data_IF_328289001185
#
_entry.id   IF_328289001185
#
_cell.length_a   1.000
_cell.length_b   1.000
_cell.length_c   1.000
_cell.angle_alpha   90.00
_cell.angle_beta   90.00
_cell.angle_gamma   90.00
#
_symmetry.space_group_name_H-M   'P 1'
#
loop_
_entity.id
_entity.type
_entity.pdbx_description
1 polymer ?
#
# COMPACT_ATOMS: atom_id res chain seq x y z
N UNK A 1 -28.83 -3.82 -25.42
CA UNK A 1 -28.25 -4.11 -24.02
C UNK A 1 -26.74 -4.20 -24.19
N UNK A 2 -26.43 -3.01 -23.79
CA UNK A 2 -24.64 -2.82 -22.99
C UNK A 2 -24.81 -4.02 -21.79
N UNK A 3 -24.08 -5.02 -21.50
CA UNK A 3 -23.66 -5.84 -20.12
C UNK A 3 -22.94 -5.01 -19.98
N UNK A 4 -23.44 -4.61 -18.29
CA UNK A 4 -22.70 -3.73 -17.15
C UNK A 4 -21.89 -5.17 -16.78
N UNK A 5 -20.21 -4.94 -17.79
CA UNK A 5 -19.05 -5.99 -16.68
C UNK A 5 -18.65 -5.36 -15.78
N UNK A 6 -19.33 -5.59 -14.65
CA UNK A 6 -18.34 -5.40 -12.96
C UNK A 6 -17.20 -4.75 -13.14
N UNK A 7 -16.75 -3.85 -12.60
CA UNK A 7 -15.12 -3.37 -12.32
C UNK A 7 -14.24 -4.45 -11.55
N UNK A 8 -13.32 -5.06 -12.25
CA UNK A 8 -12.08 -6.00 -11.87
C UNK A 8 -11.10 -4.90 -10.83
N UNK A 9 -11.34 -5.07 -9.46
CA UNK A 9 -10.42 -4.05 -8.02
C UNK A 9 -8.97 -5.44 -7.78
N UNK A 10 -8.18 -4.76 -7.70
CA UNK A 10 -7.22 -5.48 -6.99
C UNK A 10 -7.15 -4.50 -5.83
N UNK A 11 -7.08 -5.58 -4.81
CA UNK A 11 -6.65 -5.10 -3.32
C UNK A 11 -5.80 -5.78 -2.48
N UNK A 12 -4.79 -5.28 -2.72
CA UNK A 12 -3.41 -5.08 -1.55
C UNK A 12 -3.29 -4.94 -0.77
N UNK A 13 -3.44 -5.41 0.51
CA UNK A 13 -3.41 -5.31 1.70
C UNK A 13 -2.25 -6.06 2.76
N UNK A 14 -1.32 -4.97 3.49
CA UNK A 14 -0.73 -5.32 4.55
C UNK A 14 -1.01 -6.31 5.79
N UNK A 15 -0.33 -7.20 5.82
CA UNK A 15 -0.78 -8.12 6.96
C UNK A 15 -0.04 -8.20 8.18
N UNK A 16 0.00 -6.40 8.73
CA UNK A 16 1.09 -6.35 9.99
C UNK A 16 -0.28 -5.34 11.28
N UNK A 17 -0.17 -6.02 12.50
CA UNK A 17 -0.59 -5.21 13.31
C UNK A 17 -1.90 -4.69 12.94
N UNK A 18 -2.35 -4.12 12.90
CA UNK A 18 -3.97 -3.26 13.04
C UNK A 18 -4.44 -3.45 11.49
N UNK A 19 -3.09 -3.75 10.50
CA UNK A 19 -3.81 -3.51 8.76
C UNK A 19 -4.57 -5.14 8.59
N UNK A 20 -4.46 -5.73 9.44
CA UNK A 20 -5.18 -7.67 9.57
C UNK A 20 -6.92 -7.34 10.12
N UNK A 21 -6.72 -6.51 10.71
CA UNK A 21 -8.10 -6.23 11.48
C UNK A 21 -8.94 -5.55 10.09
N UNK A 22 -8.23 -4.53 9.51
CA UNK A 22 -8.78 -3.65 8.31
C UNK A 22 -8.47 -4.60 7.29
N UNK A 23 -8.05 -5.16 7.03
CA UNK A 23 -8.19 -6.05 6.38
C UNK A 23 -9.73 -7.28 6.22
N UNK A 24 -9.84 -7.69 7.46
CA UNK A 24 -10.55 -8.85 7.61
C UNK A 24 -12.13 -8.20 7.18
N UNK A 25 -12.33 -7.12 8.00
CA UNK A 25 -13.39 -5.70 8.02
C UNK A 25 -13.61 -5.54 6.20
N UNK A 26 -12.32 -5.28 4.84
CA UNK A 26 -12.78 -5.42 3.97
C UNK A 26 -13.39 -6.97 3.31
N UNK A 27 -12.39 -7.55 3.32
CA UNK A 27 -12.64 -8.91 2.58
C UNK A 27 -14.56 -9.40 3.08
N UNK A 28 -15.11 -9.35 4.68
CA UNK A 28 -16.13 -9.70 5.18
C UNK A 28 -16.81 -8.51 4.57
N UNK A 29 -16.82 -7.14 4.39
CA UNK A 29 -17.76 -6.67 3.47
C UNK A 29 -17.84 -6.55 2.06
N UNK A 30 -16.33 -6.61 1.38
CA UNK A 30 -16.17 -6.19 0.40
C UNK A 30 -17.23 -7.77 -0.82
N UNK A 31 -16.68 -8.64 0.08
CA UNK A 31 -17.82 -10.16 -0.55
C UNK A 31 -18.84 -10.39 -0.68
N UNK A 32 -19.57 -9.92 -0.06
CA UNK A 32 -21.01 -9.50 -0.19
C UNK A 32 -21.33 -8.34 -1.07
N UNK A 33 -20.40 -7.48 -1.50
CA UNK A 33 -20.71 -6.33 -2.79
C UNK A 33 -20.11 -6.91 -3.81
N UNK A 34 -21.79 -7.46 -4.75
CA UNK A 34 -21.98 -8.01 -5.93
C UNK A 34 -21.44 -6.51 -7.21
N UNK A 35 -21.44 -5.42 -7.00
CA UNK A 35 -21.68 -4.97 -7.65
C UNK A 35 -19.78 -4.87 -8.68
N UNK A 36 -19.30 -5.29 -8.01
CA UNK A 36 -17.03 -5.35 -8.26
C UNK A 36 -17.28 -7.01 -7.88
N UNK A 37 -15.47 -6.95 -8.69
CA UNK A 37 -15.28 -8.40 -8.79
C UNK A 37 -13.70 -8.08 -7.64
N UNK A 38 -13.55 -8.50 -6.63
CA UNK A 38 -12.22 -8.38 -5.87
C UNK A 38 -11.16 -9.46 -5.98
N UNK A 39 -10.04 -8.90 -6.34
CA UNK A 39 -9.06 -9.82 -6.40
C UNK A 39 -8.24 -9.29 -5.25
N UNK A 40 -7.53 -10.58 -4.20
CA UNK A 40 -6.88 -10.03 -3.10
C UNK A 40 -5.31 -10.66 -3.29
N UNK A 41 -4.55 -9.53 -2.47
CA UNK A 41 -3.21 -9.77 -2.36
C UNK A 41 -2.73 -9.62 -1.29
N UNK A 42 -2.87 -10.41 -0.62
CA UNK A 42 -2.25 -10.28 0.75
C UNK A 42 -0.58 -10.33 1.18
N UNK A 43 -0.40 -8.97 1.92
CA UNK A 43 1.44 -8.97 1.66
C UNK A 43 1.48 -8.99 3.41
N UNK A 44 2.08 -10.64 3.27
CA UNK A 44 2.82 -10.67 4.66
C UNK A 44 3.98 -10.08 5.26
N UNK A 45 3.78 -9.81 6.28
CA UNK A 45 5.31 -9.78 7.10
C UNK A 45 6.65 -10.82 6.76
N UNK A 46 6.36 -11.72 7.39
CA UNK A 46 7.03 -13.05 7.31
C UNK A 46 7.85 -13.07 6.02
N UNK A 47 8.82 -13.12 6.38
CA UNK A 47 10.33 -13.81 5.61
C UNK A 47 11.13 -15.16 6.26
N UNK A 48 10.64 -16.26 5.69
CA UNK A 48 11.01 -17.85 5.82
C UNK A 48 12.18 -17.89 5.24
N UNK A 49 13.27 -18.32 5.45
CA UNK A 49 14.42 -19.36 4.50
C UNK A 49 14.78 -18.22 3.54
N UNK A 50 15.99 -18.71 2.76
CA UNK A 50 16.74 -17.74 1.48
C UNK A 50 16.55 -16.55 1.32
N UNK A 51 15.27 -16.07 1.44
CA UNK A 51 14.92 -14.71 1.08
C UNK A 51 15.64 -13.48 1.99
N UNK A 52 15.34 -14.28 3.35
CA UNK A 52 15.74 -13.29 4.60
C UNK A 52 17.08 -12.94 4.44
N UNK A 53 17.99 -13.42 3.86
CA UNK A 53 19.22 -12.99 3.97
C UNK A 53 19.40 -12.42 2.95
N UNK A 54 18.83 -12.10 1.60
CA UNK A 54 18.95 -10.84 0.60
C UNK A 54 19.01 -9.84 1.64
N UNK A 55 20.26 -9.07 0.83
CA UNK A 55 20.29 -7.33 1.01
C UNK A 55 19.15 -6.47 0.83
N UNK A 56 19.00 -5.39 1.38
CA UNK A 56 17.94 -4.67 1.61
C UNK A 56 16.28 -5.60 1.63
N UNK A 57 16.32 -6.67 0.68
CA UNK A 57 14.93 -7.01 1.11
C UNK A 57 14.72 -7.98 2.60
N UNK A 58 15.66 -8.80 2.58
CA UNK A 58 15.25 -9.39 4.19
C UNK A 58 15.33 -8.53 5.30
N UNK A 59 16.15 -6.96 4.99
CA UNK A 59 16.68 -5.89 6.16
C UNK A 59 15.38 -4.77 6.17
N UNK A 60 14.51 -4.50 5.05
CA UNK A 60 13.82 -3.10 4.93
C UNK A 60 12.62 -3.77 4.59
N UNK A 61 11.77 -3.43 5.09
CA UNK A 61 10.11 -3.87 5.27
C UNK A 61 9.42 -2.96 3.91
N UNK A 62 9.60 -1.62 3.64
CA UNK A 62 9.28 -0.71 2.40
C UNK A 62 9.72 -1.31 1.25
N UNK A 63 10.98 -2.45 0.85
CA UNK A 63 11.79 -2.74 -0.24
C UNK A 63 10.82 -3.80 -0.44
N UNK A 64 10.79 -4.79 0.58
CA UNK A 64 10.17 -6.24 0.69
C UNK A 64 8.19 -6.10 0.07
N UNK A 65 7.72 -5.06 1.22
CA UNK A 65 6.55 -5.03 0.64
C UNK A 65 6.17 -4.19 -0.70
N UNK A 66 6.65 -3.69 -0.97
CA UNK A 66 6.47 -3.08 -2.29
C UNK A 66 6.99 -4.01 -3.48
N UNK A 67 7.70 -4.69 -3.07
CA UNK A 67 8.02 -5.66 -4.40
C UNK A 67 7.14 -7.09 -4.22
N UNK A 68 6.37 -7.74 -3.26
CA UNK A 68 5.62 -8.33 -3.26
C UNK A 68 4.23 -8.09 -3.42
N UNK A 69 3.95 -7.21 -2.79
CA UNK A 69 2.55 -6.02 -3.90
C UNK A 69 2.32 -6.05 -5.44
N UNK A 70 3.78 -5.33 -5.51
CA UNK A 70 4.31 -5.33 -7.34
C UNK A 70 3.90 -7.08 -7.70
N UNK A 71 4.27 -8.10 -7.35
CA UNK A 71 4.10 -9.38 -7.78
C UNK A 71 2.97 -10.03 -7.92
N UNK A 72 1.98 -9.46 -6.37
CA UNK A 72 0.48 -9.78 -6.60
C UNK A 72 -0.50 -8.87 -7.61
N UNK A 73 0.21 -7.84 -7.86
CA UNK A 73 -0.32 -7.15 -8.93
C UNK A 73 -0.45 -7.37 -10.22
N UNK A 74 0.84 -7.89 -10.80
CA UNK A 74 1.35 -8.52 -12.07
C UNK A 74 1.14 -9.87 -12.26
N UNK A 75 0.17 -10.92 -10.78
CA UNK A 75 -0.74 -11.85 -11.11
C UNK A 75 -1.81 -11.64 -11.52
N UNK A 76 -2.71 -10.72 -10.37
CA UNK A 76 -3.56 -10.24 -10.63
C UNK A 76 -3.97 -10.32 -12.13
N UNK A 77 -3.46 -8.80 -12.75
CA UNK A 77 -3.56 -8.62 -14.26
C UNK A 77 -3.74 -9.26 -14.98
N UNK A 78 -2.54 -10.65 -15.00
CA UNK A 78 -2.51 -11.87 -15.74
C UNK A 78 -3.71 -12.63 -15.91
N UNK A 79 -4.34 -12.73 -14.64
CA UNK A 79 -5.53 -13.61 -14.28
C UNK A 79 -6.85 -13.04 -15.17
N UNK A 80 -6.95 -12.05 -14.96
CA UNK A 80 -7.99 -10.58 -15.33
C UNK A 80 -7.59 -9.56 -15.62
N UNK A 81 -7.91 -8.43 -16.45
CA UNK A 81 -7.33 -7.45 -16.64
C UNK A 81 -8.18 -6.56 -15.19
N UNK A 82 -7.43 -5.98 -14.32
CA UNK A 82 -7.63 -4.80 -13.12
C UNK A 82 -8.13 -3.74 -13.90
N UNK A 83 -9.07 -3.05 -13.47
CA UNK A 83 -10.00 -1.55 -13.90
C UNK A 83 -9.06 -0.99 -12.93
N UNK A 84 -9.46 -1.11 -11.38
CA UNK A 84 -8.67 -0.09 -10.11
C UNK A 84 -8.01 -0.78 -9.27
N UNK A 85 -7.08 -0.14 -8.65
CA UNK A 85 -6.60 -0.95 -7.41
C UNK A 85 -6.87 0.18 -6.16
N UNK A 86 -6.81 -1.03 -4.77
CA UNK A 86 -6.82 -0.09 -3.65
C UNK A 86 -6.02 -1.11 -3.09
N UNK A 87 -4.94 0.25 -2.31
CA UNK A 87 -3.73 -0.46 -2.01
C UNK A 87 -3.79 -0.02 -0.56
N UNK A 88 -3.24 -0.72 0.60
CA UNK A 88 -3.13 -0.51 2.07
C UNK A 88 -1.83 -0.99 2.38
N UNK A 89 -0.35 -0.70 2.63
CA UNK A 89 -0.33 0.79 3.20
C UNK A 89 0.22 1.28 1.49
N UNK A 90 0.56 2.61 2.23
CA UNK A 90 1.15 3.86 1.40
C UNK A 90 2.60 2.82 1.44
N UNK A 91 3.37 1.95 2.15
CA UNK A 91 4.58 1.53 1.96
C UNK A 91 4.66 0.36 1.56
N UNK A 92 3.62 -0.34 1.03
CA UNK A 92 3.68 -1.11 -0.17
C UNK A 92 3.42 -0.26 -1.59
N UNK A 93 2.49 0.88 -1.60
CA UNK A 93 2.12 1.38 -2.84
C UNK A 93 3.94 2.53 -3.00
N UNK A 94 4.30 2.97 -2.28
CA UNK A 94 5.83 3.55 -2.70
C UNK A 94 6.46 2.99 -3.58
N UNK A 95 6.70 2.06 -3.97
CA UNK A 95 7.56 1.24 -5.08
C UNK A 95 6.91 0.59 -6.68
N UNK A 96 5.92 1.18 -6.45
CA UNK A 96 4.94 1.04 -7.63
C UNK A 96 4.07 1.98 -8.38
N UNK A 97 4.95 3.43 -8.76
CA UNK A 97 4.84 3.99 -9.08
C UNK A 97 4.19 4.47 -11.14
N UNK A 98 4.70 2.66 -11.38
CA UNK A 98 4.24 2.79 -12.88
C UNK A 98 2.56 2.02 -12.57
N UNK A 99 2.15 0.99 -11.56
CA UNK A 99 0.96 0.95 -11.59
C UNK A 99 0.21 2.14 -10.98
N UNK A 100 0.26 2.80 -10.76
CA UNK A 100 -0.64 3.91 -10.13
C UNK A 100 -0.94 5.08 -11.50
N UNK A 101 0.36 4.83 -11.99
CA UNK A 101 -0.02 5.91 -13.19
C UNK A 101 -0.85 4.81 -14.35
N UNK A 102 -0.53 3.63 -14.82
CA UNK A 102 -1.31 2.94 -15.30
C UNK A 102 -3.14 2.62 -15.36
N UNK A 103 -3.44 2.47 -13.35
CA UNK A 103 -4.52 2.54 -13.35
C UNK A 103 -5.10 3.12 -12.14
N UNK A 104 -6.49 3.73 -11.93
CA UNK A 104 -6.59 4.64 -10.91
C UNK A 104 -6.91 3.75 -9.82
N UNK A 105 -5.88 4.25 -8.35
CA UNK A 105 -5.77 3.85 -7.65
C UNK A 105 -5.82 4.43 -6.30
N UNK A 106 -6.83 3.95 -5.35
CA UNK A 106 -7.06 4.71 -3.71
C UNK A 106 -5.77 3.81 -2.88
N UNK A 107 -5.29 4.95 -2.41
CA UNK A 107 -3.89 4.77 -1.70
C UNK A 107 -4.50 5.25 -0.25
N UNK A 108 -4.58 3.76 0.45
CA UNK A 108 -5.09 4.01 1.89
C UNK A 108 -4.13 3.42 2.97
N UNK A 109 -3.94 4.77 3.46
CA UNK A 109 -3.15 5.06 4.74
C UNK A 109 -3.28 5.19 6.22
N UNK A 110 -2.67 3.89 7.31
CA UNK A 110 -2.81 4.66 9.00
C UNK A 110 -2.48 5.77 9.59
N UNK A 111 -1.09 5.70 8.95
CA UNK A 111 -0.35 7.42 9.67
C UNK A 111 0.10 7.22 7.97
N UNK A 112 0.94 8.78 8.19
CA UNK A 112 2.40 9.56 7.14
C UNK A 112 3.34 8.77 7.61
N UNK A 113 4.37 8.98 7.28
CA UNK A 113 6.03 8.94 7.46
C UNK A 113 6.29 9.70 8.16
N UNK A 114 6.11 11.19 8.63
CA UNK A 114 6.45 12.33 9.47
C UNK A 114 5.82 11.91 10.95
N UNK A 115 4.73 11.43 10.52
CA UNK A 115 4.18 10.85 12.05
C UNK A 115 4.73 9.44 12.61
N UNK A 116 5.68 8.35 11.67
CA UNK A 116 6.41 7.44 11.69
C UNK A 116 7.22 8.06 13.00
N UNK A 117 7.95 9.20 12.46
CA UNK A 117 9.18 10.00 12.90
C UNK A 117 8.85 10.38 14.49
N UNK A 118 7.61 11.17 14.59
CA UNK A 118 7.56 12.16 15.41
C UNK A 118 6.90 10.69 16.55
N UNK A 119 6.51 9.82 16.02
CA UNK A 119 6.49 8.49 17.37
C UNK A 119 7.52 7.67 17.42
N UNK A 120 8.84 8.20 16.75
CA UNK A 120 10.01 7.47 16.70
C UNK A 120 11.02 6.86 17.62
N UNK A 121 10.99 8.01 18.77
CA UNK A 121 10.98 7.90 20.12
C UNK A 121 10.47 6.65 20.64
N UNK A 122 9.29 6.04 20.50
CA UNK A 122 8.59 5.11 21.35
C UNK A 122 8.50 3.24 20.51
N UNK A 123 9.39 3.36 19.02
CA UNK A 123 9.10 2.64 17.84
C UNK A 123 10.79 2.28 17.91
N UNK A 124 11.88 2.64 18.01
CA UNK A 124 13.06 2.49 17.79
C UNK A 124 13.31 2.82 16.36
N UNK A 125 12.78 3.79 15.97
CA UNK A 125 13.26 4.45 14.51
C UNK A 125 14.25 5.64 14.84
N UNK A 126 15.45 4.95 14.34
CA UNK A 126 16.86 5.65 14.08
C UNK A 126 16.45 6.70 12.80
N UNK A 127 16.43 7.61 12.60
CA UNK A 127 15.99 8.52 11.79
C UNK A 127 17.32 8.38 10.39
N UNK A 128 17.61 8.29 9.54
CA UNK A 128 18.52 8.09 8.66
C UNK A 128 19.18 9.04 8.34
N UNK A 129 20.64 9.08 7.75
CA UNK A 129 20.71 10.41 7.03
C UNK A 129 20.03 11.29 6.46
N UNK A 130 20.41 12.66 6.29
CA UNK A 130 19.35 13.76 5.35
C UNK A 130 18.84 13.26 4.18
N UNK A 131 19.74 12.69 3.86
CA UNK A 131 19.85 11.84 1.86
C UNK A 131 18.68 10.96 1.53
N UNK A 132 18.83 9.50 2.91
CA UNK A 132 17.61 8.82 2.86
C UNK A 132 16.14 9.43 3.21
N UNK A 133 16.46 10.24 4.16
CA UNK A 133 15.13 10.94 4.52
C UNK A 133 14.45 11.96 2.96
N UNK A 134 15.29 12.50 2.87
CA UNK A 134 15.03 13.35 1.46
C UNK A 134 14.15 12.59 0.07
N UNK A 135 15.08 10.99 0.09
CA UNK A 135 14.41 10.28 -0.52
C UNK A 135 13.31 9.42 -0.19
N UNK A 136 13.14 9.21 0.80
CA UNK A 136 11.72 8.61 1.48
C UNK A 136 10.69 9.75 1.49
N UNK A 137 10.53 10.77 1.92
CA UNK A 137 9.82 11.69 1.85
C UNK A 137 9.01 12.14 -0.31
N UNK A 138 10.41 11.53 -1.03
CA UNK A 138 10.42 11.90 -2.44
C UNK A 138 9.39 10.92 -3.15
N UNK A 139 9.52 10.00 -2.55
CA UNK A 139 8.67 8.67 -2.43
C UNK A 139 7.24 8.65 -2.74
N UNK A 140 7.54 9.13 -1.08
CA UNK A 140 5.83 9.33 -0.92
C UNK A 140 5.56 10.49 -1.28
N UNK A 141 5.94 11.09 -1.32
CA UNK A 141 5.45 12.39 -2.26
C UNK A 141 4.72 11.71 -3.82
N UNK A 142 5.52 11.25 -4.42
CA UNK A 142 5.57 11.09 -5.68
C UNK A 142 4.22 10.12 -5.62
N UNK A 143 4.07 9.33 -4.26
CA UNK A 143 2.93 8.18 -4.40
C UNK A 143 1.36 9.01 -4.50
N UNK A 144 1.78 9.92 -3.18
CA UNK A 144 0.29 10.84 -3.10
C UNK A 144 0.09 11.23 -4.44
N UNK A 145 1.03 11.80 -5.38
CA UNK A 145 0.49 13.21 -6.34
C UNK A 145 -0.42 11.33 -7.33
N UNK A 146 0.40 10.76 -7.52
CA UNK A 146 0.36 9.57 -8.36
C UNK A 146 -1.35 8.90 -7.99
N UNK A 147 -1.61 8.93 -6.41
CA UNK A 147 -3.17 8.17 -6.54
C UNK A 147 -4.07 9.00 -6.60
N UNK A 148 -4.92 7.97 -7.58
CA UNK A 148 -6.49 8.95 -7.77
C UNK A 148 -7.12 9.53 -6.64
N UNK A 149 -7.28 8.46 -5.61
CA UNK A 149 -7.80 8.90 -4.02
C UNK A 149 -6.53 8.67 -3.20
N UNK A 150 -6.66 9.47 -1.97
CA UNK A 150 -5.76 9.22 -0.70
C UNK A 150 -7.32 8.96 0.78
N UNK A 151 -7.16 8.06 0.99
CA UNK A 151 -8.36 7.48 2.08
C UNK A 151 -6.73 7.49 3.60
N UNK A 152 -7.66 8.18 4.13
CA UNK A 152 -7.02 8.18 5.41
C UNK A 152 -8.21 8.23 7.15
N UNK A 153 -7.63 7.13 7.91
CA UNK A 153 -8.13 6.76 8.95
C UNK A 153 -8.05 7.74 9.82
N UNK A 154 -8.18 8.42 9.66
CA UNK A 154 -8.63 9.86 10.58
C UNK A 154 -8.20 11.58 10.16
N UNK A 155 -9.08 12.39 10.58
CA UNK A 155 -8.73 13.67 10.65
C UNK A 155 -7.12 13.85 10.71
N UNK A 156 -7.31 13.93 11.75
CA UNK A 156 -5.55 14.31 11.82
C UNK A 156 -4.65 14.09 10.78
N UNK A 157 -4.80 12.42 10.25
CA UNK A 157 -3.87 12.32 8.79
C UNK A 157 -4.18 12.83 7.90
N UNK A 158 -5.45 12.96 7.62
CA UNK A 158 -5.56 14.48 6.58
C UNK A 158 -4.77 15.23 6.31
N UNK A 159 -4.74 15.97 7.91
CA UNK A 159 -4.26 17.04 7.87
C UNK A 159 -2.48 16.74 7.42
N UNK A 160 -1.96 16.18 8.30
CA UNK A 160 -0.95 15.79 7.95
C UNK A 160 -0.28 15.78 6.45
N UNK A 161 -1.26 14.88 5.88
CA UNK A 161 -0.70 14.95 4.00
C UNK A 161 -1.29 16.00 3.80
N UNK A 162 -2.20 16.90 4.17
CA UNK A 162 -2.16 18.50 3.50
C UNK A 162 -0.71 19.26 3.92
N UNK A 163 -0.33 19.30 5.16
CA UNK A 163 0.80 20.14 5.74
C UNK A 163 2.14 19.68 5.17
N UNK A 164 2.37 18.65 4.80
CA UNK A 164 3.52 17.84 5.33
C UNK A 164 4.11 17.17 3.52
N UNK A 165 3.04 17.38 2.68
CA UNK A 165 3.48 16.96 1.29
C UNK A 165 2.82 17.32 0.17
#
# INVERSE_FOLDING_TARGET
MVATTRPTIGFVLEQTLGHVTHSQNLLTNISRDHSIVAQWGLVEWQTNGLTSRLPLYGTNWTVRAGWRARRQIAQMQRRSPLDALFIHTQVAAVLMPDWLKRLPTVVSLDATPQQYDALGDFYGHATGTSWVEAQKWRLNQQCYRLARHLVTWSKKKKKSLISDY
#
